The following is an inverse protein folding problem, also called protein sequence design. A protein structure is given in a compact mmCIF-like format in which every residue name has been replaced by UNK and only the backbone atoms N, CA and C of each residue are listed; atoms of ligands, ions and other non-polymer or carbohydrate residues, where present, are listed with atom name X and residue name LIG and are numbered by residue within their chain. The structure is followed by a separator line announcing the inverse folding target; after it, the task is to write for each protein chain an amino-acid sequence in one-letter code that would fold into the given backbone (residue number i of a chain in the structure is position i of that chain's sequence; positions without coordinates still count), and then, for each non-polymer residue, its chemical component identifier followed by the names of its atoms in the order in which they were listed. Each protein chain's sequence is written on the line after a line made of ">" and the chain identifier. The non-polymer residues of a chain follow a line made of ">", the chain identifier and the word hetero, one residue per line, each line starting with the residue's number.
data_IF_759864464427
#
_entry.id   IF_759864464427
#
_cell.length_a   1.000
_cell.length_b   1.000
_cell.length_c   1.000
_cell.angle_alpha   90.00
_cell.angle_beta   90.00
_cell.angle_gamma   90.00
#
_symmetry.space_group_name_H-M   'P 1'
#
loop_
_entity.id
_entity.type
_entity.pdbx_description
1 polymer ?
#
# COMPACT_ATOMS: atom_id res chain seq x y z
N UNK A 1 7.88 -9.74 18.78
CA UNK A 1 8.57 -9.07 18.19
C UNK A 1 7.53 -7.52 18.83
N UNK A 2 7.88 -6.68 19.00
CA UNK A 2 7.11 -4.74 19.40
C UNK A 2 7.37 -4.24 17.73
N UNK A 3 6.28 -4.07 17.14
CA UNK A 3 7.12 -3.23 16.08
C UNK A 3 6.46 -1.66 16.35
N UNK A 4 7.38 -0.64 16.21
CA UNK A 4 6.45 0.64 15.77
C UNK A 4 6.60 0.88 14.42
N UNK A 5 5.65 1.47 13.79
CA UNK A 5 5.74 2.08 12.59
C UNK A 5 5.09 3.51 12.16
N UNK A 6 6.70 4.26 11.74
CA UNK A 6 6.07 5.85 11.70
C UNK A 6 6.38 6.39 10.60
N UNK A 7 5.46 7.10 10.47
CA UNK A 7 4.88 7.65 8.97
C UNK A 7 4.36 9.01 9.11
N UNK A 8 4.26 10.00 8.16
CA UNK A 8 3.71 11.42 8.50
C UNK A 8 2.16 11.08 7.67
N UNK A 9 0.96 11.87 8.33
CA UNK A 9 -0.14 11.34 8.49
C UNK A 9 -0.65 12.62 9.30
N UNK A 10 -1.37 13.92 7.99
CA UNK A 10 -2.40 14.59 9.02
C UNK A 10 -3.33 14.66 9.41
N UNK A 11 -3.81 13.78 9.26
CA UNK A 11 -5.41 12.70 9.45
C UNK A 11 -5.72 12.07 10.00
N UNK A 12 -4.47 11.00 10.98
CA UNK A 12 -4.33 10.05 12.01
C UNK A 12 -3.98 10.20 12.96
N UNK A 13 -3.74 10.47 14.21
CA UNK A 13 -3.10 10.67 15.84
C UNK A 13 -2.16 8.71 16.01
N UNK A 14 -1.44 9.08 16.62
CA UNK A 14 -0.27 7.79 17.11
C UNK A 14 -1.34 6.63 17.82
N UNK A 15 -1.55 5.59 17.48
CA UNK A 15 -2.33 4.42 18.37
C UNK A 15 -1.40 3.73 18.80
N UNK A 16 -1.90 2.27 19.44
CA UNK A 16 -1.06 0.82 19.59
C UNK A 16 -2.54 -0.15 19.66
N UNK A 17 -2.10 -1.32 19.22
CA UNK A 17 -3.00 -2.35 18.69
C UNK A 17 -2.62 -3.39 19.72
N UNK A 18 -4.07 -3.59 20.65
CA UNK A 18 -4.27 -4.19 21.85
C UNK A 18 -5.44 -5.47 21.52
N UNK A 19 -5.57 -6.53 21.67
CA UNK A 19 -6.90 -7.74 21.37
C UNK A 19 -7.37 -7.32 20.04
N UNK A 20 -6.12 -6.57 19.41
CA UNK A 20 -7.12 -6.42 17.97
C UNK A 20 -7.69 -5.26 17.44
N UNK A 21 -7.76 -4.24 18.46
CA UNK A 21 -8.30 -3.14 18.55
C UNK A 21 -7.42 -1.81 18.77
N UNK A 22 -7.56 -0.86 18.14
CA UNK A 22 -6.38 0.20 18.07
C UNK A 22 -7.26 1.37 19.42
N UNK A 23 -6.04 1.67 19.91
CA UNK A 23 -6.34 2.40 20.91
C UNK A 23 -5.32 3.81 20.89
N UNK A 24 -6.04 4.61 21.25
CA UNK A 24 -5.21 6.42 20.95
C UNK A 24 -4.15 6.11 22.31
N UNK A 25 -2.96 6.31 21.94
CA UNK A 25 -1.46 6.08 22.28
C UNK A 25 -1.93 7.09 23.57
N UNK A 26 -2.34 8.60 23.17
CA UNK A 26 -2.04 9.56 24.47
C UNK A 26 -3.10 9.61 25.34
N UNK A 27 -4.41 9.09 24.95
CA UNK A 27 -5.91 9.11 25.56
C UNK A 27 -6.25 7.82 26.33
N UNK A 28 -5.43 6.61 25.65
CA UNK A 28 -5.65 5.49 26.22
C UNK A 28 -7.21 4.84 25.66
N UNK A 29 -7.73 5.59 25.19
CA UNK A 29 -9.34 4.91 24.63
C UNK A 29 -9.05 4.31 23.26
N UNK A 30 -10.52 3.52 22.98
CA UNK A 30 -10.41 2.56 21.94
C UNK A 30 -10.12 4.12 20.81
N UNK A 31 -9.60 3.53 19.61
CA UNK A 31 -9.20 4.27 18.72
C UNK A 31 -10.53 4.43 17.49
N UNK A 32 -10.99 5.50 17.12
CA UNK A 32 -11.97 5.43 15.82
C UNK A 32 -11.31 5.93 14.78
N UNK A 33 -10.81 4.99 13.78
CA UNK A 33 -10.73 5.48 12.45
C UNK A 33 -11.42 5.87 11.67
N UNK A 34 -10.97 7.62 11.92
CA UNK A 34 -12.10 8.12 10.95
C UNK A 34 -11.54 8.10 9.67
N UNK A 35 -10.58 8.09 9.08
CA UNK A 35 -10.12 7.87 7.95
C UNK A 35 -9.64 6.63 7.33
N UNK A 36 -9.77 6.09 6.12
CA UNK A 36 -9.94 5.41 5.29
C UNK A 36 -7.97 4.57 5.07
N UNK A 37 -7.31 5.42 6.06
CA UNK A 37 -5.97 5.58 5.73
C UNK A 37 -5.25 4.44 6.77
N UNK A 38 -5.32 3.98 7.92
CA UNK A 38 -5.30 3.30 8.61
C UNK A 38 -6.11 2.43 9.37
N UNK A 39 -6.82 1.34 8.60
CA UNK A 39 -7.50 0.27 8.81
C UNK A 39 -6.64 -1.33 8.81
N UNK A 40 -7.09 -2.32 9.42
CA UNK A 40 -6.56 -3.42 9.21
C UNK A 40 -7.07 -4.13 7.88
N UNK A 41 -7.85 -3.00 7.16
CA UNK A 41 -8.34 -3.55 5.83
C UNK A 41 -7.51 -2.61 4.71
N UNK A 42 -6.79 -1.99 5.30
CA UNK A 42 -5.49 -1.08 4.44
C UNK A 42 -4.94 -2.47 3.45
N UNK A 43 -4.48 -2.21 2.48
CA UNK A 43 -2.94 -3.22 1.83
C UNK A 43 -1.68 -2.93 1.59
N UNK A 44 -1.22 -1.62 2.57
CA UNK A 44 0.18 -0.88 2.34
C UNK A 44 0.54 -1.24 3.98
N UNK A 45 1.81 -0.19 3.91
CA UNK A 45 2.43 -0.36 5.47
C UNK A 45 2.16 0.08 6.23
N UNK A 46 0.81 0.78 6.37
CA UNK A 46 -0.24 1.00 7.24
C UNK A 46 -0.64 -0.19 7.69
N UNK A 47 -0.96 -1.59 7.86
CA UNK A 47 -1.18 -2.46 8.62
C UNK A 47 0.09 -3.03 9.54
N UNK A 48 1.42 -2.41 9.19
CA UNK A 48 2.43 -2.22 9.86
C UNK A 48 1.92 -2.69 11.50
N UNK A 49 1.06 -2.02 11.92
CA UNK A 49 0.93 -2.01 13.29
C UNK A 49 -0.15 -2.79 14.12
N UNK A 50 -0.45 -3.55 12.71
CA UNK A 50 -1.81 -4.71 13.15
C UNK A 50 -1.07 -6.66 13.13
N UNK A 51 0.41 -6.40 12.62
CA UNK A 51 0.87 -7.37 12.75
C UNK A 51 1.48 -8.53 13.94
N UNK A 52 1.34 -7.41 15.20
CA UNK A 52 1.56 -8.19 16.29
C UNK A 52 0.92 -7.26 17.64
N UNK A 53 0.49 -8.18 18.32
CA UNK A 53 0.07 -7.31 19.42
C UNK A 53 0.96 -6.69 20.12
N UNK A 54 0.38 -5.42 20.31
CA UNK A 54 1.08 -4.23 21.10
C UNK A 54 2.55 -2.98 19.45
N UNK A 55 1.67 -4.04 18.42
CA UNK A 55 2.28 -3.39 17.58
C UNK A 55 1.50 -1.50 17.61
N UNK A 56 2.77 -0.66 16.87
CA UNK A 56 1.99 1.00 17.13
C UNK A 56 1.91 1.87 15.96
N UNK A 57 1.47 2.49 15.43
CA UNK A 57 1.52 3.39 14.71
C UNK A 57 1.87 4.85 15.55
N UNK A 58 2.95 5.74 15.12
CA UNK A 58 3.29 6.91 15.62
C UNK A 58 3.14 7.63 14.69
N UNK A 59 2.76 8.96 14.60
CA UNK A 59 2.31 10.04 13.26
C UNK A 59 3.76 10.95 13.98
N UNK A 60 4.58 11.03 12.77
CA UNK A 60 5.77 12.09 12.45
C UNK A 60 5.13 13.36 12.72
N UNK A 61 4.16 13.59 12.28
CA UNK A 61 3.60 15.39 12.06
C UNK A 61 2.98 15.63 13.76
N UNK A 62 2.42 14.80 14.78
CA UNK A 62 2.36 15.00 15.78
C UNK A 62 3.61 14.87 17.00
N UNK A 63 4.22 13.85 16.83
CA UNK A 63 5.94 14.31 17.37
C UNK A 63 6.82 15.60 16.83
N UNK A 64 6.85 15.93 15.71
CA UNK A 64 7.65 17.08 14.95
C UNK A 64 6.88 18.18 15.25
N UNK A 65 5.73 18.31 14.89
CA UNK A 65 5.23 19.78 14.71
C UNK A 65 4.30 20.41 16.03
N UNK A 66 4.14 18.59 16.54
CA UNK A 66 3.22 19.74 18.12
C UNK A 66 4.24 19.22 19.26
N UNK A 67 5.42 18.91 18.97
CA UNK A 67 6.39 18.61 20.01
C UNK A 67 6.03 17.36 21.19
N UNK A 68 5.17 16.80 20.97
CA UNK A 68 4.10 15.52 21.78
C UNK A 68 5.47 14.59 22.10
N UNK A 69 5.78 14.38 23.20
CA UNK A 69 6.73 13.20 23.38
C UNK A 69 6.20 12.18 23.14
N UNK A 70 7.27 11.42 22.33
CA UNK A 70 7.37 10.08 21.82
C UNK A 70 7.02 9.00 23.36
N UNK A 71 6.31 8.38 23.05
CA UNK A 71 5.47 7.35 24.00
C UNK A 71 7.16 6.10 24.68
N UNK A 72 6.85 6.39 26.24
CA UNK A 72 7.65 5.33 26.80
C UNK A 72 7.15 3.91 26.52
N UNK A 73 7.69 3.45 25.37
CA UNK A 73 7.52 2.22 24.80
C UNK A 73 8.69 1.18 24.34
N UNK A 74 8.52 0.13 24.38
CA UNK A 74 9.73 -0.83 24.82
C UNK A 74 9.87 -1.84 22.97
N UNK A 75 10.43 -0.83 21.96
CA UNK A 75 10.53 -1.85 20.51
C UNK A 75 11.38 -2.14 20.44
N UNK A 76 11.23 -3.61 19.76
CA UNK A 76 12.19 -3.87 19.02
C UNK A 76 12.64 -3.64 17.83
N UNK A 77 11.71 -3.39 16.64
CA UNK A 77 11.98 -2.53 15.62
C UNK A 77 10.73 -1.45 15.00
N UNK A 78 11.72 -0.62 14.76
CA UNK A 78 10.91 0.69 14.09
C UNK A 78 11.16 0.98 12.62
N UNK A 79 10.06 0.72 12.17
CA UNK A 79 9.69 0.63 10.26
C UNK A 79 9.21 2.19 10.34
N UNK A 80 10.32 2.87 9.89
CA UNK A 80 10.49 4.57 9.77
C UNK A 80 10.00 4.77 8.34
N UNK A 81 8.85 4.99 7.84
CA UNK A 81 8.43 5.80 6.69
C UNK A 81 8.93 6.86 6.37
N UNK A 82 9.79 7.79 5.48
CA UNK A 82 10.12 8.94 5.56
C UNK A 82 9.25 9.36 3.87
N UNK A 83 8.30 9.52 2.89
CA UNK A 83 7.76 9.56 1.62
C UNK A 83 7.69 11.32 1.75
N UNK A 84 7.70 12.10 2.85
CA UNK A 84 7.50 13.80 2.85
C UNK A 84 8.68 13.98 3.27
N UNK A 85 9.76 13.41 3.79
CA UNK A 85 10.76 14.11 3.79
C UNK A 85 11.75 15.44 3.16
N UNK A 86 11.71 16.19 3.19
CA UNK A 86 12.17 17.20 2.00
C UNK A 86 11.40 18.37 1.12
N UNK A 87 9.52 18.68 1.74
CA UNK A 87 8.82 18.99 0.67
C UNK A 87 9.37 20.77 1.41
N UNK A 88 9.91 21.33 2.30
CA UNK A 88 10.13 22.75 2.39
C UNK A 88 10.54 23.00 4.10
N UNK A 89 11.19 22.33 4.65
CA UNK A 89 11.40 22.14 6.03
C UNK A 89 12.56 21.46 6.41
N UNK A 90 13.98 22.26 6.87
CA UNK A 90 15.10 21.85 7.47
C UNK A 90 14.71 21.02 9.15
N UNK A 91 13.84 21.52 10.03
CA UNK A 91 13.31 20.69 11.05
C UNK A 91 13.06 19.73 10.54
N UNK A 92 12.54 19.01 9.64
CA UNK A 92 12.20 17.61 9.14
C UNK A 92 13.25 16.56 9.23
N UNK A 93 14.40 16.95 8.73
CA UNK A 93 15.69 16.32 8.25
C UNK A 93 16.40 15.33 8.66
N UNK A 94 16.63 15.35 9.91
CA UNK A 94 17.64 14.78 10.87
C UNK A 94 16.96 14.38 11.69
N UNK A 95 16.27 15.09 12.93
CA UNK A 95 15.90 14.87 14.25
C UNK A 95 15.60 13.34 14.28
N UNK A 96 14.95 12.70 13.66
CA UNK A 96 14.21 11.99 14.19
C UNK A 96 14.37 10.34 14.30
N UNK A 97 15.93 10.68 13.56
CA UNK A 97 16.75 8.81 13.84
C UNK A 97 17.23 8.78 14.81
N UNK A 98 18.13 10.13 15.14
CA UNK A 98 19.02 10.73 16.55
C UNK A 98 17.85 10.56 17.38
N UNK A 99 16.68 11.10 18.02
CA UNK A 99 15.83 11.18 18.59
C UNK A 99 15.36 9.85 19.00
N UNK A 100 15.21 9.26 18.28
CA UNK A 100 15.03 7.48 17.54
C UNK A 100 15.59 7.06 18.50
N UNK A 101 16.58 6.77 18.37
CA UNK A 101 17.58 6.31 19.31
C UNK A 101 18.40 6.66 20.70
N UNK A 102 17.83 7.43 20.74
CA UNK A 102 18.21 8.12 22.26
C UNK A 102 16.74 7.71 22.82
N UNK A 103 15.77 7.76 22.75
CA UNK A 103 14.59 7.32 23.55
C UNK A 103 14.31 5.77 23.36
N UNK A 104 15.09 5.28 22.11
CA UNK A 104 14.70 3.75 22.06
C UNK A 104 16.13 2.72 21.56
N UNK A 105 16.76 3.24 22.67
CA UNK A 105 18.41 2.63 22.18
C UNK A 105 18.31 1.32 22.33
N UNK A 106 17.30 0.20 22.20
CA UNK A 106 17.82 -0.74 21.99
C UNK A 106 16.78 -1.39 20.65
N UNK A 107 15.84 -0.39 20.18
CA UNK A 107 15.04 -1.22 19.45
C UNK A 107 16.06 -0.60 17.34
N UNK A 108 16.31 -1.46 16.74
CA UNK A 108 16.36 -1.68 15.62
C UNK A 108 15.80 -0.29 14.57
N UNK A 109 16.31 0.55 14.20
CA UNK A 109 15.56 1.46 13.16
C UNK A 109 15.60 1.19 11.74
N UNK A 110 14.76 0.88 10.88
CA UNK A 110 14.88 0.41 9.82
C UNK A 110 13.79 1.64 9.04
N UNK A 111 14.76 2.21 7.85
CA UNK A 111 14.16 2.58 6.68
C UNK A 111 13.28 2.53 5.74
N UNK A 112 12.11 2.37 6.25
CA UNK A 112 11.20 2.15 5.13
C UNK A 112 10.90 2.93 3.62
N UNK A 113 11.37 2.33 2.33
CA UNK A 113 11.11 2.32 0.53
C UNK A 113 9.71 2.33 0.59
N UNK A 114 8.65 2.56 -0.02
CA UNK A 114 7.22 2.58 -0.07
C UNK A 114 7.54 2.85 -1.76
N UNK A 115 8.31 3.90 -2.32
CA UNK A 115 8.22 4.00 -3.64
C UNK A 115 9.35 4.88 -3.73
N UNK A 116 10.35 3.96 -4.96
CA UNK A 116 11.38 4.78 -5.81
C UNK A 116 10.91 5.47 -6.04
N UNK A 117 10.13 6.18 -7.10
CA UNK A 117 9.49 6.85 -7.69
C UNK A 117 9.44 8.49 -7.15
N UNK A 118 8.93 8.25 -5.95
CA UNK A 118 9.12 9.57 -5.16
C UNK A 118 10.76 9.98 -4.53
N UNK A 119 10.96 8.92 -4.90
CA UNK A 119 12.83 9.38 -4.54
C UNK A 119 13.78 10.43 -5.06
N UNK A 120 13.57 10.13 -6.69
CA UNK A 120 14.35 10.10 -7.51
C UNK A 120 14.58 11.85 -8.27
N UNK A 121 12.48 11.63 -8.62
CA UNK A 121 12.58 12.41 -9.77
C UNK A 121 11.52 14.03 -9.20
N UNK A 122 11.44 14.08 -8.00
CA UNK A 122 11.47 15.76 -7.40
C UNK A 122 12.28 16.29 -6.79
N UNK A 123 13.50 16.98 -7.27
CA UNK A 123 14.29 17.86 -6.55
C UNK A 123 15.72 17.15 -6.33
N UNK A 124 16.81 17.51 -6.61
CA UNK A 124 18.27 17.49 -5.95
C UNK A 124 18.27 16.99 -4.31
N UNK A 125 17.93 18.09 -3.63
CA UNK A 125 18.03 18.25 -2.52
C UNK A 125 16.71 17.10 -1.67
N UNK A 126 15.64 16.92 -2.45
CA UNK A 126 14.69 15.76 -1.26
C UNK A 126 15.79 14.33 -1.87
N UNK A 127 16.41 14.02 -2.95
CA UNK A 127 17.20 12.85 -3.02
C UNK A 127 18.20 13.00 -2.06
N UNK A 128 19.39 13.96 -1.84
CA UNK A 128 20.11 13.66 -1.08
C UNK A 128 19.85 13.64 0.43
N UNK A 129 18.63 13.94 0.87
CA UNK A 129 18.22 14.19 2.25
C UNK A 129 17.30 12.48 2.12
N UNK A 130 17.16 11.86 1.27
CA UNK A 130 16.89 10.56 1.63
C UNK A 130 18.17 9.74 1.72
N UNK A 131 18.63 9.88 0.69
CA UNK A 131 19.68 8.94 0.97
C UNK A 131 20.72 8.87 2.46
N UNK A 132 20.70 10.48 2.42
CA UNK A 132 21.65 10.48 4.09
C UNK A 132 20.48 9.61 5.14
N UNK A 133 18.97 9.77 5.42
CA UNK A 133 18.28 9.46 6.29
C UNK A 133 18.22 8.08 6.14
N UNK A 134 18.60 7.37 4.81
CA UNK A 134 18.73 5.79 4.68
C UNK A 134 20.22 5.38 4.93
N UNK A 135 20.78 6.14 5.17
CA UNK A 135 22.36 5.51 5.59
C UNK A 135 22.44 6.03 7.12
N UNK A 136 21.37 6.22 7.64
CA UNK A 136 21.40 6.84 9.24
C UNK A 136 21.15 5.49 9.74
N UNK A 137 19.79 5.02 9.31
CA UNK A 137 19.16 3.85 9.55
C UNK A 137 19.74 2.69 9.79
N UNK A 138 19.57 1.99 10.97
CA UNK A 138 20.04 0.30 11.26
C UNK A 138 20.43 -0.66 9.64
N UNK A 139 18.95 -0.57 9.22
CA UNK A 139 18.97 -1.60 7.70
C UNK A 139 17.80 -0.73 6.82
N UNK A 140 17.39 -0.94 5.69
CA UNK A 140 16.43 -0.88 4.87
C UNK A 140 15.90 -1.66 3.90
N UNK A 141 14.25 -2.04 4.31
CA UNK A 141 13.49 -2.73 3.78
C UNK A 141 12.67 -1.77 2.46
N UNK A 142 12.48 -2.41 1.77
CA UNK A 142 11.59 -1.74 0.47
C UNK A 142 10.54 -2.88 -0.02
N UNK A 143 9.12 -2.08 -0.36
CA UNK A 143 8.79 -3.19 -0.94
C UNK A 143 8.98 -3.91 -1.98
N UNK A 144 9.35 -5.67 -2.19
CA UNK A 144 9.02 -6.32 -3.24
C UNK A 144 8.65 -7.60 -3.08
N UNK A 145 8.31 -8.41 -3.88
CA UNK A 145 8.05 -9.72 -3.61
C UNK A 145 9.03 -10.23 -4.72
N UNK A 146 9.43 -10.16 -5.69
CA UNK A 146 10.24 -10.83 -6.80
C UNK A 146 10.93 -9.62 -7.77
N UNK A 147 10.03 -9.42 -8.73
CA UNK A 147 10.46 -8.68 -9.88
C UNK A 147 11.28 -7.22 -9.89
N UNK A 148 10.55 -6.08 -8.69
CA UNK A 148 10.74 -5.03 -8.25
C UNK A 148 12.78 -4.66 -7.85
N UNK A 149 12.92 -5.92 -7.77
CA UNK A 149 14.56 -5.86 -7.00
C UNK A 149 15.11 -5.72 -8.26
N UNK A 150 15.01 -5.73 -9.35
CA UNK A 150 15.88 -5.70 -10.52
C UNK A 150 15.70 -4.48 -11.29
N UNK A 151 14.58 -3.53 -10.86
CA UNK A 151 14.38 -2.31 -11.89
C UNK A 151 15.64 -1.64 -11.24
N UNK A 152 16.20 -0.44 -12.70
CA UNK A 152 17.49 0.10 -12.15
C UNK A 152 16.87 1.03 -11.42
N UNK A 153 15.98 1.83 -11.13
CA UNK A 153 15.67 2.50 -10.01
C UNK A 153 16.41 2.32 -8.50
N UNK A 154 15.66 1.14 -8.16
CA UNK A 154 16.03 0.54 -7.35
C UNK A 154 17.82 0.37 -7.05
N UNK A 155 18.44 -0.32 -8.47
CA UNK A 155 20.03 -0.78 -7.83
C UNK A 155 20.77 1.21 -7.57
N UNK A 156 20.15 1.92 -8.49
CA UNK A 156 20.86 3.05 -8.80
C UNK A 156 20.94 3.86 -6.99
N UNK A 157 19.82 3.39 -6.19
CA UNK A 157 19.14 3.95 -4.38
C UNK A 157 20.35 2.62 -3.71
N UNK A 158 20.25 1.94 -4.51
CA UNK A 158 21.42 1.01 -3.19
C UNK A 158 22.64 1.17 -3.38
N UNK A 159 23.09 1.71 -4.49
CA UNK A 159 24.54 2.35 -4.83
C UNK A 159 24.55 3.87 -3.95
N UNK A 160 23.52 4.81 -4.17
CA UNK A 160 23.94 5.79 -3.63
C UNK A 160 23.25 5.75 -2.11
N UNK A 161 23.35 4.48 -1.70
CA UNK A 161 23.19 4.51 -0.07
C UNK A 161 24.10 3.51 0.73
N UNK A 162 25.11 3.32 -0.26
CA UNK A 162 26.44 1.88 -0.39
C UNK A 162 25.31 0.70 0.73
N UNK A 163 24.40 0.99 0.53
CA UNK A 163 23.51 -0.83 0.72
C UNK A 163 22.76 -1.54 0.14
N UNK A 164 22.63 -2.62 -0.05
CA UNK A 164 21.50 -3.35 -0.32
C UNK A 164 19.74 -3.30 0.33
N UNK A 165 19.22 -3.53 -0.37
CA UNK A 165 17.75 -3.63 0.39
C UNK A 165 17.25 -4.79 1.09
N UNK A 166 16.76 -4.94 2.01
CA UNK A 166 15.71 -5.91 2.25
C UNK A 166 14.71 -6.17 1.51
N UNK A 167 13.84 -6.75 1.52
CA UNK A 167 12.62 -6.90 0.72
C UNK A 167 11.72 -7.80 1.60
N UNK A 168 10.37 -6.96 1.46
CA UNK A 168 8.85 -7.15 2.45
C UNK A 168 7.99 -7.48 1.56
N UNK A 169 6.92 -7.85 1.63
CA UNK A 169 5.60 -8.08 0.97
C UNK A 169 4.74 -6.90 1.82
N UNK A 170 3.41 -6.58 0.97
CA UNK A 170 2.59 -5.71 1.85
C UNK A 170 1.52 -6.57 2.84
N UNK A 171 1.68 -6.32 4.32
CA UNK A 171 1.19 -6.86 4.99
C UNK A 171 -0.77 -6.66 4.37
N UNK A 172 -1.49 -7.96 4.64
CA UNK A 172 -2.45 -7.71 4.00
C UNK A 172 -3.42 -8.14 4.70
N UNK A 173 -4.88 -7.92 5.33
CA UNK A 173 -5.61 -9.31 6.24
C UNK A 173 -6.51 -9.85 5.82
N UNK A 174 -5.53 -10.92 4.97
CA UNK A 174 -6.60 -11.68 4.41
C UNK A 174 -7.86 -12.13 4.31
N UNK A 175 -7.92 -13.13 5.79
CA UNK A 175 -8.67 -13.22 6.78
C UNK A 175 -10.01 -12.54 6.87
N UNK A 176 -9.40 -11.10 7.06
CA UNK A 176 -10.50 -9.84 7.24
C UNK A 176 -11.08 -9.79 5.97
N UNK A 177 -10.40 -9.81 5.08
CA UNK A 177 -11.14 -9.42 3.21
C UNK A 177 -12.30 -10.63 3.10
N UNK A 178 -11.67 -11.67 3.40
CA UNK A 178 -12.26 -13.13 2.99
C UNK A 178 -13.62 -13.07 3.67
N UNK A 179 -13.74 -13.02 4.85
CA UNK A 179 -15.04 -13.03 5.71
C UNK A 179 -15.79 -11.81 5.51
N UNK A 180 -15.23 -10.50 5.23
CA UNK A 180 -16.31 -9.45 5.30
C UNK A 180 -16.61 -9.05 3.70
N UNK A 181 -15.93 -9.73 2.68
CA UNK A 181 -16.03 -8.87 1.22
C UNK A 181 -15.62 -9.74 0.10
N UNK A 182 -15.04 -11.24 0.22
CA UNK A 182 -14.93 -12.31 -0.47
C UNK A 182 -15.65 -12.86 -1.63
N UNK A 183 -16.48 -12.50 -2.26
CA UNK A 183 -17.30 -13.50 -2.99
C UNK A 183 -16.97 -13.63 -4.47
N UNK A 184 -17.28 -15.23 -4.97
CA UNK A 184 -17.09 -15.31 -6.55
C UNK A 184 -18.28 -15.16 -7.20
N UNK A 185 -19.27 -14.35 -6.40
CA UNK A 185 -20.88 -14.07 -7.03
C UNK A 185 -20.76 -12.62 -6.96
N UNK A 186 -20.75 -12.41 -8.18
CA UNK A 186 -20.32 -10.67 -8.64
C UNK A 186 -21.53 -10.07 -9.55
N UNK A 187 -21.80 -9.04 -9.29
CA UNK A 187 -22.55 -8.42 -10.82
C UNK A 187 -21.26 -7.99 -12.03
N UNK A 188 -22.20 -8.10 -12.85
CA UNK A 188 -21.09 -8.56 -14.01
C UNK A 188 -21.35 -6.91 -14.64
N UNK A 189 -20.66 -6.01 -13.82
CA UNK A 189 -20.00 -4.79 -13.72
C UNK A 189 -18.39 -4.73 -13.81
N UNK A 190 -18.04 -3.03 -14.68
CA UNK A 190 -17.09 -2.84 -14.69
C UNK A 190 -16.76 -1.48 -13.22
N UNK A 191 -15.74 -1.47 -12.33
CA UNK A 191 -15.42 -0.25 -11.69
C UNK A 191 -14.35 0.31 -11.93
N UNK A 192 -14.58 1.58 -12.33
CA UNK A 192 -13.27 2.48 -12.80
C UNK A 192 -13.03 3.94 -11.91
N UNK A 193 -11.74 3.97 -11.47
CA UNK A 193 -11.92 5.67 -10.67
C UNK A 193 -12.47 6.51 -11.85
N UNK A 194 -13.06 7.57 -11.54
CA UNK A 194 -13.45 8.77 -12.09
C UNK A 194 -11.88 9.75 -12.66
N UNK A 195 -11.57 10.44 -13.74
CA UNK A 195 -10.17 11.22 -14.01
C UNK A 195 -10.37 12.22 -12.83
N UNK A 196 -8.95 11.91 -12.60
CA UNK A 196 -8.26 13.04 -11.97
C UNK A 196 -7.39 13.40 -12.78
N UNK A 197 -7.45 15.02 -13.15
CA UNK A 197 -6.23 15.66 -14.17
C UNK A 197 -4.80 15.32 -13.21
N UNK A 198 -4.97 15.42 -12.07
CA UNK A 198 -3.43 15.01 -11.27
C UNK A 198 -2.57 13.60 -11.55
N UNK A 199 -3.23 12.51 -12.23
CA UNK A 199 -3.28 11.26 -12.12
C UNK A 199 -3.47 10.86 -13.96
N UNK A 200 -2.99 9.79 -14.12
CA UNK A 200 -2.89 9.28 -15.69
C UNK A 200 -4.19 8.00 -15.05
N UNK A 201 -5.59 8.65 -14.67
CA UNK A 201 -6.46 7.77 -14.49
C UNK A 201 -7.58 8.00 -15.90
N UNK A 202 -7.25 8.96 -16.34
CA UNK A 202 -7.94 9.39 -17.95
C UNK A 202 -8.04 8.21 -18.79
N UNK A 203 -6.68 7.30 -19.08
CA UNK A 203 -6.61 6.73 -20.05
C UNK A 203 -7.55 5.41 -19.93
N UNK A 204 -7.59 4.97 -18.06
CA UNK A 204 -8.34 4.15 -17.73
C UNK A 204 -9.91 4.46 -17.76
N UNK A 205 -10.39 5.31 -17.16
CA UNK A 205 -11.77 5.84 -17.34
C UNK A 205 -11.82 5.92 -18.84
N UNK A 206 -11.37 6.66 -19.54
CA UNK A 206 -11.83 6.54 -21.38
C UNK A 206 -11.75 4.97 -21.72
N UNK A 207 -10.82 4.10 -21.04
CA UNK A 207 -11.12 2.90 -22.17
C UNK A 207 -12.16 1.82 -21.17
N UNK A 208 -12.19 1.78 -19.98
CA UNK A 208 -13.04 1.44 -19.30
C UNK A 208 -14.69 1.65 -19.62
N UNK A 209 -14.90 3.33 -20.07
CA UNK A 209 -16.05 3.81 -20.97
C UNK A 209 -16.26 3.32 -22.28
N UNK A 210 -15.22 3.42 -22.98
CA UNK A 210 -15.42 2.39 -24.34
C UNK A 210 -15.96 0.81 -24.09
N UNK A 211 -15.10 -0.05 -23.45
CA UNK A 211 -15.38 -1.30 -22.90
C UNK A 211 -16.67 -1.12 -22.44
N UNK A 212 -17.44 -0.38 -21.55
CA UNK A 212 -18.57 -0.49 -20.98
C UNK A 212 -19.66 -0.38 -22.16
N UNK A 213 -19.52 0.72 -23.07
CA UNK A 213 -20.66 1.22 -24.33
C UNK A 213 -20.67 -0.26 -25.10
N UNK A 214 -19.30 -0.28 -26.27
CA UNK A 214 -19.49 -1.59 -26.74
C UNK A 214 -19.77 -2.70 -26.46
N UNK A 215 -19.17 -2.96 -25.28
CA UNK A 215 -20.42 -4.60 -24.47
C UNK A 215 -21.54 -4.59 -23.97
N UNK A 216 -22.29 -3.03 -23.42
CA UNK A 216 -23.09 -3.01 -22.86
C UNK A 216 -23.34 -3.32 -21.18
N UNK A 217 -22.00 -3.47 -20.53
CA UNK A 217 -21.60 -3.54 -19.47
C UNK A 217 -21.77 -2.14 -18.26
N UNK A 218 -22.79 -2.55 -17.17
CA UNK A 218 -22.78 -1.41 -16.51
C UNK A 218 -21.26 -1.10 -15.55
N UNK A 219 -20.96 0.37 -15.76
CA UNK A 219 -19.68 0.58 -15.07
C UNK A 219 -20.08 1.68 -13.88
N UNK A 220 -19.47 1.31 -13.17
CA UNK A 220 -19.58 1.92 -11.90
C UNK A 220 -18.33 3.04 -11.58
N UNK A 221 -18.36 4.21 -10.67
CA UNK A 221 -17.30 4.91 -10.42
C UNK A 221 -17.32 5.44 -9.51
N UNK A 222 -16.07 5.65 -8.50
CA UNK A 222 -15.85 6.28 -7.63
C UNK A 222 -16.67 7.82 -7.65
N UNK A 223 -17.88 7.89 -6.61
CA UNK A 223 -17.96 9.03 -6.70
C UNK A 223 -17.23 10.47 -6.50
N UNK A 224 -17.02 11.63 -7.22
CA UNK A 224 -16.17 12.58 -6.88
C UNK A 224 -17.25 13.49 -6.58
N UNK A 225 -17.22 14.20 -5.39
CA UNK A 225 -17.72 15.28 -5.42
C UNK A 225 -17.44 16.47 -5.94
N UNK A 226 -17.74 17.33 -6.73
CA UNK A 226 -17.14 18.82 -7.35
C UNK A 226 -16.06 19.79 -6.70
N UNK A 227 -16.16 19.73 -5.33
CA UNK A 227 -15.72 20.74 -4.45
C UNK A 227 -14.87 20.10 -3.48
N UNK A 228 -14.91 18.53 -3.34
CA UNK A 228 -14.07 18.22 -2.40
C UNK A 228 -12.57 17.45 -2.97
N UNK A 229 -11.31 18.21 -1.98
CA UNK A 229 -9.76 18.00 -3.03
C UNK A 229 -9.44 16.51 -2.02
N UNK A 230 -10.50 15.79 -1.27
CA UNK A 230 -10.09 14.43 -1.03
C UNK A 230 -11.64 13.84 0.02
N UNK A 231 -12.48 13.57 -0.88
CA UNK A 231 -13.39 12.55 -0.34
C UNK A 231 -13.33 11.21 0.29
N UNK A 232 -12.98 11.30 1.76
CA UNK A 232 -12.23 9.86 1.69
C UNK A 232 -13.49 9.32 2.63
N UNK A 233 -14.57 8.30 1.93
CA UNK A 233 -15.34 7.69 2.06
C UNK A 233 -14.28 6.36 3.30
N UNK A 234 -15.07 6.21 4.20
CA UNK A 234 -14.34 5.59 5.20
C UNK A 234 -14.38 3.73 4.04
N UNK A 235 -12.79 3.08 4.30
CA UNK A 235 -12.49 2.57 3.80
C UNK A 235 -13.01 1.01 3.63
N UNK A 236 -13.86 0.61 4.41
CA UNK A 236 -14.92 -0.16 4.83
C UNK A 236 -16.26 0.05 3.34
N UNK A 237 -16.54 1.48 3.67
CA UNK A 237 -17.81 1.98 2.45
C UNK A 237 -17.33 1.63 1.24
N UNK A 238 -15.99 2.37 1.35
CA UNK A 238 -15.23 2.44 -0.19
C UNK A 238 -15.22 1.01 -0.60
N UNK A 239 -14.88 -0.02 0.36
CA UNK A 239 -14.71 -1.32 -0.51
C UNK A 239 -16.40 -2.33 -1.06
N UNK A 240 -16.62 -1.72 -0.03
CA UNK A 240 -18.40 -1.80 -0.15
C UNK A 240 -19.08 -1.37 -1.55
N UNK A 241 -18.66 -0.39 -1.99
CA UNK A 241 -19.07 0.03 -3.50
C UNK A 241 -18.43 -0.36 -4.56
N UNK A 242 -17.25 -0.96 -4.43
CA UNK A 242 -16.25 -1.52 -5.57
C UNK A 242 -16.44 -2.86 -5.60
N UNK A 243 -16.91 -3.43 -4.74
CA UNK A 243 -16.18 -5.15 -4.37
C UNK A 243 -17.40 -5.91 -4.78
N UNK A 244 -18.64 -5.43 -5.45
CA UNK A 244 -19.74 -6.16 -6.39
C UNK A 244 -19.49 -6.22 -7.62
N UNK A 245 -18.28 -5.37 -8.13
CA UNK A 245 -17.99 -5.45 -9.52
C UNK A 245 -17.23 -6.83 -10.01
N UNK A 246 -17.52 -7.38 -10.64
CA UNK A 246 -16.49 -8.67 -11.55
C UNK A 246 -15.66 -7.76 -12.13
N UNK A 247 -15.06 -6.66 -12.67
CA UNK A 247 -13.96 -6.19 -13.02
C UNK A 247 -13.53 -5.18 -12.57
N UNK A 248 -12.59 -5.30 -12.57
CA UNK A 248 -11.46 -3.76 -12.19
C UNK A 248 -10.53 -2.84 -13.28
N UNK A 249 -10.53 -1.72 -13.42
CA UNK A 249 -10.00 -1.43 -14.80
C UNK A 249 -8.72 -0.47 -14.14
N UNK A 250 -7.49 -0.79 -14.55
CA UNK A 250 -6.32 0.07 -13.98
C UNK A 250 -5.05 -0.17 -15.31
N UNK A 251 -5.07 1.14 -15.63
CA UNK A 251 -4.17 1.44 -17.06
C UNK A 251 -2.94 2.16 -16.17
N UNK A 252 -2.18 2.07 -15.24
CA UNK A 252 -0.99 2.12 -14.64
C UNK A 252 0.13 1.74 -14.99
N UNK A 253 1.17 2.29 -16.31
CA UNK A 253 2.46 2.07 -16.43
C UNK A 253 3.43 1.79 -15.70
N UNK A 254 3.37 2.37 -14.68
CA UNK A 254 4.50 2.37 -13.28
C UNK A 254 5.08 0.85 -13.29
N UNK A 255 6.25 0.62 -13.10
CA UNK A 255 6.32 -0.13 -12.96
C UNK A 255 7.03 -0.16 -11.73
N UNK A 256 7.06 0.98 -10.38
CA UNK A 256 7.74 0.95 -9.75
C UNK A 256 6.54 1.25 -8.47
N UNK A 257 5.40 1.54 -8.95
CA UNK A 257 3.78 0.99 -7.54
C UNK A 257 3.83 -0.08 -7.11
N UNK A 258 3.58 0.16 -6.16
CA UNK A 258 3.43 -1.23 -5.10
C UNK A 258 1.51 -1.28 -5.15
N UNK A 259 1.29 -1.02 -6.59
CA UNK A 259 0.00 -2.31 -7.30
C UNK A 259 -1.01 -2.52 -5.97
N UNK A 260 -1.36 -1.34 -5.37
CA UNK A 260 -2.38 -2.30 -4.08
C UNK A 260 -3.76 -2.08 -4.96
N UNK A 261 -3.94 -1.89 -5.71
CA UNK A 261 -5.76 -2.10 -6.68
C UNK A 261 -5.68 -3.49 -7.16
N UNK A 262 -4.45 -4.17 -7.33
CA UNK A 262 -4.38 -5.40 -7.85
C UNK A 262 -4.40 -6.40 -6.35
N UNK A 263 -4.16 -5.61 -5.17
CA UNK A 263 -3.93 -7.13 -4.26
C UNK A 263 -5.64 -6.63 -3.93
N UNK A 264 -6.05 -5.39 -3.57
CA UNK A 264 -7.35 -5.11 -3.55
C UNK A 264 -8.78 -5.89 -4.05
N UNK A 265 -8.34 -5.92 -5.70
CA UNK A 265 -9.07 -6.58 -6.26
C UNK A 265 -9.19 -8.01 -5.94
N UNK A 266 -7.58 -8.86 -5.38
CA UNK A 266 -7.48 -10.53 -5.55
C UNK A 266 -8.21 -10.79 -4.30
N UNK A 267 -8.27 -9.65 -3.56
CA UNK A 267 -9.10 -9.66 -1.79
C UNK A 267 -10.68 -9.80 -1.67
N UNK A 268 -11.34 -9.48 -2.77
CA UNK A 268 -12.28 -9.73 -2.65
C UNK A 268 -12.73 -10.48 -3.93
N UNK A 269 -12.04 -11.00 -4.64
CA UNK A 269 -12.46 -12.67 -5.70
C UNK A 269 -12.89 -11.33 -6.61
N UNK A 270 -12.10 -10.32 -7.26
CA UNK A 270 -12.97 -9.72 -8.69
C UNK A 270 -11.55 -9.99 -9.65
N UNK A 271 -11.59 -9.35 -10.91
CA UNK A 271 -10.67 -9.59 -11.79
C UNK A 271 -9.92 -8.41 -12.14
N UNK A 272 -8.72 -7.77 -12.13
CA UNK A 272 -8.02 -6.66 -12.43
C UNK A 272 -7.87 -6.89 -13.90
N UNK A 273 -7.92 -5.52 -14.60
CA UNK A 273 -7.91 -5.18 -16.36
C UNK A 273 -6.90 -4.24 -15.93
N UNK A 274 -5.31 -4.64 -16.56
CA UNK A 274 -4.43 -3.93 -16.88
C UNK A 274 -3.07 -3.22 -15.59
N UNK A 275 -2.32 -2.25 -15.96
CA UNK A 275 -1.51 -2.20 -14.42
C UNK A 275 -0.11 -3.02 -15.01
N UNK A 276 0.93 -2.56 -15.23
CA UNK A 276 2.18 -2.85 -15.18
C UNK A 276 3.02 -3.30 -13.71
N UNK A 277 2.84 -2.92 -12.18
CA UNK A 277 3.14 -3.03 -11.33
C UNK A 277 3.25 -4.63 -10.85
N UNK A 278 4.45 -4.88 -9.93
CA UNK A 278 4.74 -5.97 -9.87
C UNK A 278 3.32 -6.85 -9.00
N UNK A 279 2.32 -6.47 -8.80
CA UNK A 279 1.59 -7.26 -7.90
C UNK A 279 0.60 -7.38 -9.23
N UNK A 280 0.06 -6.80 -10.16
CA UNK A 280 -0.48 -7.00 -11.67
C UNK A 280 -0.08 -8.37 -12.20
N UNK A 281 1.76 -8.15 -12.11
CA UNK A 281 2.32 -9.54 -12.96
C UNK A 281 2.43 -10.57 -11.66
N UNK A 282 2.01 -10.63 -10.85
CA UNK A 282 2.04 -11.87 -9.64
C UNK A 282 0.48 -12.72 -9.67
N UNK A 283 -0.19 -11.14 -9.62
CA UNK A 283 -1.61 -11.79 -9.48
C UNK A 283 -2.80 -11.91 -10.73
N UNK A 284 -2.56 -11.29 -11.65
CA UNK A 284 -3.16 -10.71 -12.49
C UNK A 284 -2.27 -11.34 -14.17
N UNK A 285 -1.36 -12.06 -14.39
CA UNK A 285 -0.34 -11.94 -15.53
C UNK A 285 -0.65 -12.07 -16.78
N UNK A 286 -1.84 -12.36 -17.21
CA UNK A 286 -2.23 -12.27 -18.24
C UNK A 286 -2.85 -10.96 -18.71
N UNK A 287 -2.94 -9.44 -17.56
CA UNK A 287 -3.89 -8.89 -17.50
C UNK A 287 -2.85 -7.82 -17.76
N UNK A 288 -1.54 -8.20 -16.88
CA UNK A 288 -0.25 -7.21 -16.36
C UNK A 288 0.07 -6.73 -17.78
N UNK A 289 -0.60 -5.52 -18.57
CA UNK A 289 -0.14 -4.84 -19.31
C UNK A 289 -0.90 -3.64 -19.98
N UNK A 290 -0.72 -2.45 -20.35
CA UNK A 290 -1.32 -1.16 -20.91
C UNK A 290 -1.78 -1.66 -22.31
N UNK A 291 -1.26 -2.64 -22.80
CA UNK A 291 -2.09 -2.81 -24.65
C UNK A 291 -3.74 -2.81 -24.32
N UNK A 292 -4.10 -1.80 -25.27
CA UNK A 292 -5.87 -2.04 -24.77
C UNK A 292 -6.52 -3.07 -25.36
N UNK A 293 -5.14 -3.57 -26.86
CA UNK A 293 -5.88 -4.55 -27.87
C UNK A 293 -6.43 -6.10 -26.70
N UNK A 294 -5.06 -6.18 -26.13
CA UNK A 294 -4.98 -7.35 -25.15
C UNK A 294 -5.81 -7.31 -24.66
N UNK A 295 -5.93 -6.31 -23.73
CA UNK A 295 -6.78 -6.54 -22.38
C UNK A 295 -8.06 -6.46 -22.80
N UNK A 296 -9.14 -6.06 -23.72
CA UNK A 296 -10.33 -6.24 -24.86
C UNK A 296 -10.36 -7.34 -24.86
N UNK A 297 -9.32 -8.38 -25.97
CA UNK A 297 -9.54 -9.46 -26.22
C UNK A 297 -9.79 -10.21 -24.67
N UNK A 298 -8.80 -10.11 -23.58
CA UNK A 298 -8.72 -10.66 -22.56
C UNK A 298 -10.25 -10.65 -21.80
N UNK A 299 -10.38 -9.18 -21.51
CA UNK A 299 -11.78 -8.76 -21.01
C UNK A 299 -13.06 -9.57 -21.79
N UNK A 300 -12.86 -9.94 -22.75
CA UNK A 300 -13.86 -10.69 -23.40
C UNK A 300 -13.81 -11.84 -23.27
N UNK A 301 -12.90 -12.25 -23.61
CA UNK A 301 -12.56 -13.70 -22.68
C UNK A 301 -13.50 -14.11 -21.49
N UNK A 302 -12.85 -13.54 -20.11
CA UNK A 302 -13.81 -13.86 -19.04
C UNK A 302 -15.18 -13.17 -18.93
N UNK A 303 -15.54 -12.47 -19.70
CA UNK A 303 -16.99 -12.55 -19.94
C UNK A 303 -17.45 -13.43 -20.24
N UNK A 304 -17.15 -14.27 -21.34
CA UNK A 304 -17.77 -15.03 -22.20
C UNK A 304 -17.73 -16.40 -21.36
N UNK A 305 -16.42 -16.65 -20.75
CA UNK A 305 -15.75 -17.91 -20.33
C UNK A 305 -16.14 -17.55 -18.78
N UNK A 306 -17.05 -18.57 -18.04
CA UNK A 306 -17.26 -18.43 -16.41
C UNK A 306 -16.15 -19.14 -15.88
N UNK A 307 -15.84 -20.28 -16.51
CA UNK A 307 -14.84 -21.27 -15.80
C UNK A 307 -13.43 -20.70 -16.18
N UNK A 308 -13.13 -19.79 -16.97
CA UNK A 308 -11.58 -18.88 -17.28
C UNK A 308 -11.77 -17.95 -16.13
N UNK A 309 -12.94 -17.21 -15.92
CA UNK A 309 -12.74 -16.14 -14.70
C UNK A 309 -12.61 -16.96 -13.54
N UNK A 310 -13.33 -18.08 -13.38
CA UNK A 310 -13.08 -18.68 -12.08
C UNK A 310 -11.37 -19.06 -11.55
N UNK A 311 -10.99 -19.54 -12.69
CA UNK A 311 -9.63 -19.78 -12.52
C UNK A 311 -8.56 -18.95 -12.25
N UNK A 312 -8.36 -17.98 -13.02
CA UNK A 312 -7.84 -16.08 -13.11
C UNK A 312 -8.48 -15.83 -11.42
N UNK A 313 -9.75 -15.98 -11.05
CA UNK A 313 -10.01 -15.61 -9.61
C UNK A 313 -9.06 -16.14 -8.31
N UNK A 314 -9.29 -17.59 -8.32
CA UNK A 314 -8.78 -18.82 -7.88
C UNK A 314 -7.19 -18.33 -7.49
N UNK A 315 -6.39 -18.12 -8.93
CA UNK A 315 -5.12 -18.04 -9.22
C UNK A 315 -4.96 -16.69 -8.28
N UNK A 316 -5.18 -15.81 -8.69
CA UNK A 316 -5.11 -14.29 -8.04
C UNK A 316 -5.32 -14.40 -6.26
N UNK A 317 -6.48 -15.64 -6.05
CA UNK A 317 -6.22 -15.63 -4.60
C UNK A 317 -5.73 -16.35 -3.82
N UNK A 318 -4.61 -17.49 -4.27
CA UNK A 318 -3.85 -18.50 -4.14
C UNK A 318 -2.61 -17.41 -4.16
N UNK A 319 -2.35 -16.84 -5.07
CA UNK A 319 -0.77 -15.91 -4.98
C UNK A 319 -1.11 -14.80 -3.99
N UNK A 320 -2.87 -14.36 -3.95
CA UNK A 320 -2.55 -13.30 -2.62
C UNK A 320 -1.67 -14.03 -1.31
N UNK A 321 -1.85 -15.33 -0.73
CA UNK A 321 -1.89 -16.07 -0.02
C UNK A 321 -0.64 -16.32 0.26
N UNK A 322 0.15 -16.52 -0.75
CA UNK A 322 1.28 -17.24 -1.07
C UNK A 322 2.22 -15.95 -0.65
N UNK A 323 2.21 -14.54 -1.15
CA UNK A 323 2.99 -13.59 -1.20
C UNK A 323 2.77 -12.47 -0.22
N UNK A 324 1.21 -12.04 0.51
CA UNK A 324 0.79 -10.30 0.79
C UNK A 324 0.26 -10.91 2.52
N UNK A 325 -0.06 -12.32 2.68
CA UNK A 325 -0.55 -12.21 4.14
C UNK A 325 0.31 -11.79 5.35
N UNK A 326 -0.71 -10.98 6.48
CA UNK A 326 0.04 -11.31 7.68
C UNK A 326 1.15 -12.19 8.20
N UNK A 327 1.03 -13.43 8.05
CA UNK A 327 2.04 -14.35 8.03
C UNK A 327 2.92 -14.29 7.56
N UNK A 328 3.08 -13.91 6.31
CA UNK A 328 4.15 -14.17 5.12
C UNK A 328 4.87 -12.64 5.55
N UNK A 329 4.19 -11.66 6.41
CA UNK A 329 5.39 -10.30 6.35
C UNK A 329 5.61 -10.60 7.98
N UNK A 330 4.95 -11.47 8.59
CA UNK A 330 5.47 -11.34 9.65
C UNK A 330 6.85 -12.72 9.77
N UNK A 331 6.44 -13.57 8.68
CA UNK A 331 7.98 -14.82 8.46
C UNK A 331 9.36 -13.77 8.04
N UNK A 332 8.97 -12.79 7.27
CA UNK A 332 9.96 -12.06 6.43
C UNK A 332 10.49 -10.97 7.51
N UNK A 333 9.84 -10.12 8.01
CA UNK A 333 10.38 -9.48 9.14
C UNK A 333 10.87 -10.37 10.60
N UNK A 334 10.52 -11.48 10.87
CA UNK A 334 10.95 -12.53 11.50
C UNK A 334 12.48 -12.91 11.81
N UNK A 335 12.46 -13.39 9.78
CA UNK A 335 13.52 -14.01 9.31
C UNK A 335 14.63 -12.65 9.22
N UNK A 336 14.68 -11.73 8.66
CA UNK A 336 15.15 -10.33 8.89
C UNK A 336 16.08 -9.91 10.12
N UNK A 337 15.34 -9.58 11.06
CA UNK A 337 15.69 -9.14 12.43
C UNK A 337 15.71 -10.17 13.84
N UNK A 338 15.32 -11.28 13.89
CA UNK A 338 15.43 -12.41 15.14
C UNK A 338 16.38 -13.42 14.97
N UNK A 339 17.33 -12.88 13.89
CA UNK A 339 18.13 -14.38 13.74
C UNK A 339 19.17 -14.33 14.76
#
# INVERSE_FOLDING_TARGET
>A
MKLGYIFDCSVQDSFYVKDGISYDFYKNEPYVHNHSVTSNLHVTGWNFPFLWEGGCFLNLEQWVKNDLDLPAYDFDIILYSNERLGLDDDKYQYYCVDRLRNKYPNALIVGYLKEVELSIHNREVRSMNRIKFFKECDDVVAFSVATMQDLKEYKDLELSIDRKFNYISHPVNIDLYYDTFYSTEKEESIFAYLPNPVHRRAETYNFAKYISEKYNIPIKFKPLEPNQKFDYLPLKQFIELWSPSSFHFNLDPSPTHPGQQAIQVANVGSINIGGMNESHHILYPETATCDKKILEEKFVEYLRDLNKRFQVIEYAWNKLNENYGYTVVKNQLTSLYKG
#
